data_IF_775374904947
#
_entry.id   IF_775374904947
#
_cell.length_a   1.000
_cell.length_b   1.000
_cell.length_c   1.000
_cell.angle_alpha   90.00
_cell.angle_beta   90.00
_cell.angle_gamma   90.00
#
_symmetry.space_group_name_H-M   'P 1'
#
loop_
_entity.id
_entity.type
_entity.pdbx_description
1 polymer ?
#
# COMPACT_ATOMS: atom_id res chain seq x y z
N UNK A 1 -51.78 -36.72 -25.25
CA UNK A 1 -51.82 -36.86 -23.44
C UNK A 1 -50.83 -37.28 -23.34
N UNK A 2 -49.86 -36.95 -22.96
CA UNK A 2 -48.67 -36.99 -22.18
C UNK A 2 -48.13 -36.17 -20.82
N UNK A 3 -48.51 -35.55 -20.22
CA UNK A 3 -47.76 -34.60 -19.44
C UNK A 3 -46.53 -35.10 -18.64
N UNK A 4 -45.50 -33.81 -19.06
CA UNK A 4 -44.15 -33.77 -18.44
C UNK A 4 -43.72 -32.86 -17.27
N UNK A 5 -43.85 -34.28 -16.46
CA UNK A 5 -43.06 -32.93 -15.15
C UNK A 5 -42.10 -32.61 -15.10
N UNK A 6 -41.51 -31.10 -14.79
CA UNK A 6 -40.82 -30.76 -14.56
C UNK A 6 -40.37 -30.38 -13.22
N UNK A 7 -39.21 -31.32 -12.85
CA UNK A 7 -38.45 -31.52 -11.38
C UNK A 7 -37.27 -30.62 -11.23
N UNK A 8 -37.93 -29.04 -10.36
CA UNK A 8 -37.38 -28.31 -10.48
C UNK A 8 -35.75 -28.91 -9.14
N UNK A 9 -34.80 -28.62 -9.69
CA UNK A 9 -33.48 -29.01 -8.39
C UNK A 9 -33.11 -28.08 -7.92
N UNK A 10 -33.61 -27.74 -6.83
CA UNK A 10 -33.12 -26.79 -5.86
C UNK A 10 -31.60 -27.09 -4.97
N UNK A 11 -30.66 -26.72 -5.75
CA UNK A 11 -29.25 -27.00 -5.23
C UNK A 11 -28.98 -25.89 -3.94
N UNK A 12 -29.13 -26.54 -2.60
CA UNK A 12 -28.03 -25.83 -1.74
C UNK A 12 -26.81 -25.71 -1.51
N UNK A 13 -26.47 -24.50 -1.43
CA UNK A 13 -25.08 -24.38 -1.71
C UNK A 13 -24.99 -24.50 0.17
N UNK A 14 -24.44 -25.14 0.67
CA UNK A 14 -23.91 -25.24 1.68
C UNK A 14 -22.75 -24.31 1.99
N UNK A 15 -22.72 -23.04 2.37
CA UNK A 15 -21.63 -22.59 3.32
C UNK A 15 -21.00 -22.67 4.39
N UNK A 16 -20.17 -23.44 3.54
CA UNK A 16 -19.14 -24.22 5.23
C UNK A 16 -18.56 -23.02 5.20
N UNK A 17 -18.55 -22.62 7.27
CA UNK A 17 -18.28 -21.55 7.57
C UNK A 17 -17.32 -22.02 8.37
N UNK A 18 -16.01 -22.01 7.54
CA UNK A 18 -14.77 -22.45 8.61
C UNK A 18 -14.61 -21.81 9.79
N UNK A 19 -14.49 -22.50 10.84
CA UNK A 19 -14.55 -21.79 12.33
C UNK A 19 -13.08 -21.98 12.36
N UNK A 20 -11.96 -21.60 12.17
CA UNK A 20 -10.79 -21.38 12.68
C UNK A 20 -10.69 -21.34 14.37
N UNK A 21 -10.86 -22.26 15.56
CA UNK A 21 -10.30 -22.44 16.95
C UNK A 21 -9.04 -22.27 16.91
N UNK A 22 -8.68 -21.06 17.04
CA UNK A 22 -7.16 -20.66 17.58
C UNK A 22 -7.58 -21.14 18.92
N UNK A 23 -6.32 -22.17 19.16
CA UNK A 23 -5.75 -22.22 20.63
C UNK A 23 -4.46 -22.39 20.32
N UNK A 24 -3.81 -21.09 20.88
CA UNK A 24 -2.45 -20.37 20.95
C UNK A 24 -2.40 -19.38 21.85
N UNK A 25 -2.26 -19.40 23.39
CA UNK A 25 -2.26 -17.96 23.76
C UNK A 25 -1.46 -17.08 23.65
N UNK A 26 -1.73 -15.80 23.44
CA UNK A 26 -0.97 -15.19 23.38
C UNK A 26 -1.99 -13.57 23.45
N UNK A 27 -1.92 -13.12 24.18
CA UNK A 27 -3.16 -11.97 24.51
C UNK A 27 -2.67 -10.58 23.76
N UNK A 28 -3.08 -11.04 22.11
CA UNK A 28 -3.17 -9.77 20.99
C UNK A 28 -4.67 -9.17 21.04
N UNK A 29 -4.95 -8.29 21.66
CA UNK A 29 -5.82 -7.47 21.23
C UNK A 29 -6.28 -7.83 19.93
N UNK A 30 -7.32 -8.52 19.41
CA UNK A 30 -7.97 -9.06 17.81
C UNK A 30 -8.41 -7.74 17.63
N UNK A 31 -7.46 -7.27 16.51
CA UNK A 31 -7.36 -5.54 16.04
C UNK A 31 -8.67 -5.86 15.35
N UNK A 32 -9.43 -4.83 15.44
CA UNK A 32 -10.97 -4.61 14.72
C UNK A 32 -10.33 -3.94 13.67
N UNK A 33 -9.20 -4.10 12.67
CA UNK A 33 -8.92 -3.91 11.37
C UNK A 33 -9.65 -4.48 10.38
N UNK A 34 -10.42 -3.01 9.46
CA UNK A 34 -11.01 -3.41 8.42
C UNK A 34 -10.48 -4.19 7.53
N UNK A 35 -11.20 -5.62 6.59
CA UNK A 35 -11.15 -6.02 5.65
C UNK A 35 -11.22 -6.14 4.52
N UNK A 36 -12.53 -5.00 4.12
CA UNK A 36 -13.31 -4.93 3.03
C UNK A 36 -12.60 -3.83 2.10
N UNK A 37 -11.61 -3.45 2.35
CA UNK A 37 -10.95 -2.05 1.85
C UNK A 37 -9.83 -2.60 0.38
N UNK A 38 -9.23 -1.94 -0.22
CA UNK A 38 -8.68 -2.38 -1.06
C UNK A 38 -7.32 -3.27 -1.13
N UNK A 39 -6.89 -2.77 0.15
CA UNK A 39 -5.55 -3.97 0.70
C UNK A 39 -5.93 -4.93 1.25
N UNK A 40 -7.23 -5.21 1.26
CA UNK A 40 -8.01 -6.48 1.69
C UNK A 40 -6.88 -6.86 3.13
N UNK A 41 -7.22 -7.88 3.50
CA UNK A 41 -6.81 -8.12 4.65
C UNK A 41 -5.10 -8.00 5.04
N UNK A 42 -4.28 -7.69 4.34
CA UNK A 42 -3.04 -7.24 4.58
C UNK A 42 -2.83 -6.18 5.65
N UNK A 43 -3.48 -5.06 6.11
CA UNK A 43 -3.27 -4.50 7.50
C UNK A 43 -3.96 -4.77 8.44
N UNK A 44 -4.47 -5.96 8.00
CA UNK A 44 -4.95 -6.40 9.71
C UNK A 44 -4.07 -7.63 10.30
N UNK A 45 -3.53 -8.43 8.75
CA UNK A 45 -2.61 -9.60 9.15
C UNK A 45 -1.17 -8.46 9.91
N UNK A 46 -0.96 -7.17 9.13
CA UNK A 46 0.10 -6.44 9.64
C UNK A 46 0.14 -6.51 10.85
N UNK A 47 -0.95 -5.46 11.13
CA UNK A 47 -1.35 -5.05 12.93
C UNK A 47 -1.40 -6.21 13.82
N UNK A 48 -1.50 -7.39 13.52
CA UNK A 48 -1.64 -8.73 14.38
C UNK A 48 0.20 -9.26 14.85
N UNK A 49 0.93 -8.93 13.82
CA UNK A 49 2.34 -9.61 14.00
C UNK A 49 3.34 -8.55 13.77
N UNK A 50 3.16 -7.61 13.04
CA UNK A 50 4.63 -6.83 12.62
C UNK A 50 5.20 -6.05 13.87
N UNK A 51 3.99 -5.56 14.67
CA UNK A 51 4.23 -4.65 15.90
C UNK A 51 5.22 -5.47 16.97
N UNK A 52 4.79 -6.79 17.29
CA UNK A 52 5.74 -7.71 18.22
C UNK A 52 6.82 -8.21 17.16
N UNK A 53 7.11 -8.16 16.26
CA UNK A 53 8.51 -8.56 14.93
C UNK A 53 9.51 -7.86 15.49
N UNK A 54 9.10 -6.22 15.28
CA UNK A 54 9.79 -4.98 15.30
C UNK A 54 10.42 -4.81 16.69
N UNK A 55 9.09 -4.83 17.79
CA UNK A 55 9.68 -4.84 19.40
C UNK A 55 10.59 -6.21 19.82
N UNK A 56 10.71 -7.10 18.94
CA UNK A 56 11.88 -8.18 19.11
C UNK A 56 12.78 -8.01 18.59
N UNK A 57 12.82 -7.09 17.72
CA UNK A 57 14.25 -6.67 16.47
C UNK A 57 14.78 -5.46 17.80
N UNK A 58 14.11 -4.86 17.95
CA UNK A 58 14.74 -3.58 19.18
C UNK A 58 14.97 -4.16 19.88
N UNK A 59 14.88 -5.13 20.51
CA UNK A 59 15.32 -5.97 22.40
C UNK A 59 16.48 -6.48 21.79
N UNK A 60 15.96 -7.56 20.44
CA UNK A 60 17.65 -8.01 20.13
C UNK A 60 18.59 -7.01 20.24
N UNK A 61 18.49 -5.95 19.26
CA UNK A 61 19.62 -4.75 18.98
C UNK A 61 20.24 -4.08 20.14
N UNK A 62 19.40 -3.95 21.22
CA UNK A 62 19.88 -2.91 22.71
C UNK A 62 20.75 -4.43 23.60
N UNK A 63 19.82 -5.54 23.48
CA UNK A 63 20.67 -6.84 24.59
C UNK A 63 22.06 -6.56 24.52
N UNK A 64 22.65 -6.74 25.80
CA UNK A 64 24.10 -6.73 25.64
C UNK A 64 25.00 -8.16 25.84
N UNK A 65 23.92 -9.05 26.59
CA UNK A 65 23.94 -10.68 26.36
C UNK A 65 23.58 -11.63 25.78
N UNK A 66 24.73 -12.26 24.65
CA UNK A 66 24.59 -13.14 23.80
C UNK A 66 23.15 -14.14 23.72
N UNK A 67 23.84 -15.06 24.84
CA UNK A 67 22.51 -16.09 25.13
C UNK A 67 20.80 -15.20 25.44
N UNK A 68 20.37 -13.89 25.01
CA UNK A 68 19.80 -13.04 25.53
C UNK A 68 19.16 -12.63 23.68
N UNK A 69 20.28 -12.67 23.26
CA UNK A 69 20.10 -12.19 21.48
C UNK A 69 19.30 -13.66 20.92
N UNK A 70 20.58 -14.61 21.31
CA UNK A 70 19.79 -16.32 20.61
C UNK A 70 18.34 -16.48 21.16
N UNK A 71 17.91 -16.48 22.47
CA UNK A 71 16.53 -16.36 22.85
C UNK A 71 15.35 -15.50 22.01
N UNK A 72 15.50 -14.08 22.09
CA UNK A 72 15.13 -12.95 21.01
C UNK A 72 14.55 -13.75 19.71
N UNK A 73 16.51 -14.06 19.10
CA UNK A 73 16.17 -14.64 17.62
C UNK A 73 14.97 -15.99 17.30
N UNK A 74 15.00 -16.68 18.41
CA UNK A 74 14.34 -17.92 18.18
C UNK A 74 12.97 -17.65 18.31
N UNK A 75 12.47 -16.28 18.92
CA UNK A 75 11.29 -15.87 19.10
C UNK A 75 10.64 -14.87 18.31
N UNK A 76 11.52 -14.45 17.41
CA UNK A 76 11.32 -13.35 16.17
C UNK A 76 10.78 -14.67 15.28
N UNK A 77 12.17 -15.35 15.04
CA UNK A 77 12.56 -16.17 14.07
C UNK A 77 10.56 -17.22 14.06
N UNK A 78 10.02 -17.71 15.23
CA UNK A 78 8.88 -18.52 14.88
C UNK A 78 7.92 -17.37 14.51
N UNK A 79 7.54 -16.38 15.09
CA UNK A 79 6.74 -14.96 14.80
C UNK A 79 6.71 -14.77 13.04
N UNK A 80 8.16 -14.42 12.80
CA UNK A 80 8.17 -14.24 10.86
C UNK A 80 7.76 -15.35 10.30
N UNK A 81 7.76 -16.81 10.52
CA UNK A 81 7.45 -17.84 9.74
C UNK A 81 5.86 -17.92 10.34
N UNK A 82 5.02 -17.44 11.70
CA UNK A 82 3.73 -16.99 11.40
C UNK A 82 3.15 -16.12 10.53
N UNK A 83 4.24 -14.95 10.40
CA UNK A 83 3.54 -14.14 9.79
C UNK A 83 3.44 -14.01 8.03
N UNK A 84 4.79 -14.94 7.61
CA UNK A 84 4.38 -15.46 6.38
C UNK A 84 3.69 -16.39 5.72
N UNK A 85 3.40 -17.46 6.64
CA UNK A 85 1.85 -17.97 6.41
C UNK A 85 0.71 -17.39 6.54
N UNK A 86 0.45 -16.32 7.02
CA UNK A 86 -0.48 -15.88 7.32
C UNK A 86 -1.00 -15.28 6.24
N UNK A 87 0.53 -14.68 5.35
CA UNK A 87 0.50 -13.12 5.07
C UNK A 87 0.34 -14.05 3.78
N UNK A 88 0.62 -15.19 2.88
CA UNK A 88 0.70 -16.01 1.89
C UNK A 88 -1.19 -16.73 1.88
N UNK A 89 -1.74 -16.74 2.82
CA UNK A 89 -3.28 -17.18 2.65
C UNK A 89 -4.19 -15.80 2.76
N UNK A 90 -3.61 -14.56 2.61
CA UNK A 90 -4.11 -13.46 1.77
C UNK A 90 -4.61 -13.86 0.68
N UNK A 91 -5.75 -13.00 -0.22
CA UNK A 91 -5.99 -13.53 -1.48
C UNK A 91 -5.05 -12.38 -2.39
N UNK A 92 -5.26 -12.87 -2.98
CA UNK A 92 -3.61 -11.97 -4.41
C UNK A 92 -4.41 -10.49 -4.60
N UNK A 93 -3.53 -9.64 -4.00
CA UNK A 93 -4.43 -8.00 -4.39
C UNK A 93 -3.61 -7.41 -6.31
N UNK A 94 -3.41 -8.68 -6.98
CA UNK A 94 -2.97 -8.34 -8.07
C UNK A 94 -4.65 -7.69 -8.74
N UNK A 95 -4.18 -6.56 -9.38
CA UNK A 95 -5.13 -6.05 -10.64
C UNK A 95 -6.05 -5.28 -9.78
N UNK A 96 -6.23 -5.34 -8.36
CA UNK A 96 -6.82 -4.58 -7.75
C UNK A 96 -6.50 -2.97 -7.96
N UNK A 97 -7.62 -2.10 -8.13
CA UNK A 97 -7.41 -1.01 -8.66
C UNK A 97 -7.38 0.32 -7.46
N UNK A 98 -6.75 1.23 -7.50
CA UNK A 98 -6.73 2.06 -6.34
C UNK A 98 -7.07 3.50 -7.10
N UNK A 99 -8.12 4.62 -6.57
CA UNK A 99 -8.29 5.52 -7.22
C UNK A 99 -7.43 6.43 -7.39
N UNK A 100 -7.16 7.40 -8.24
CA UNK A 100 -6.03 8.08 -8.87
C UNK A 100 -6.43 9.13 -9.23
N UNK A 101 -6.09 10.53 -8.85
CA UNK A 101 -6.73 11.64 -9.03
C UNK A 101 -5.27 12.54 -9.10
N UNK A 102 -5.25 13.89 -9.98
CA UNK A 102 -4.42 14.78 -10.07
C UNK A 102 -5.02 16.20 -9.69
N UNK A 103 -3.98 16.97 -8.72
CA UNK A 103 -4.17 17.76 -7.71
C UNK A 103 -4.35 18.95 -8.94
N UNK A 104 -5.18 19.73 -8.25
CA UNK A 104 -5.13 21.23 -9.68
C UNK A 104 -3.96 22.02 -10.17
N UNK A 105 -3.22 21.89 -11.31
CA UNK A 105 -2.24 22.49 -12.13
C UNK A 105 -0.99 21.55 -11.95
N UNK A 106 -1.43 20.43 -12.04
CA UNK A 106 -0.92 19.40 -12.16
C UNK A 106 -0.41 19.22 -14.01
N UNK A 107 0.48 19.25 -14.14
CA UNK A 107 0.92 18.67 -15.59
C UNK A 107 0.68 17.21 -16.67
N UNK A 108 0.01 16.55 -15.41
CA UNK A 108 -0.16 15.48 -15.80
C UNK A 108 -1.45 14.92 -15.15
N UNK A 109 -2.23 14.31 -16.01
CA UNK A 109 -3.49 13.59 -16.15
C UNK A 109 -3.41 12.17 -16.08
N UNK A 110 -3.86 11.19 -14.69
CA UNK A 110 -3.74 10.29 -15.21
C UNK A 110 -5.15 9.48 -16.31
N UNK A 111 -4.88 8.28 -17.11
CA UNK A 111 -5.85 7.65 -17.68
C UNK A 111 -7.24 6.51 -17.03
N UNK A 112 -6.39 6.26 -16.15
CA UNK A 112 -7.26 5.73 -15.19
C UNK A 112 -6.84 4.99 -13.51
N UNK A 113 -7.12 3.94 -12.60
CA UNK A 113 -6.90 4.43 -11.38
C UNK A 113 -5.24 3.60 -11.44
N UNK A 114 -4.75 3.52 -10.32
CA UNK A 114 -3.81 2.69 -10.43
C UNK A 114 -4.11 1.04 -10.23
N UNK A 115 -3.67 0.08 -11.44
CA UNK A 115 -3.68 -1.33 -10.80
C UNK A 115 -2.63 -1.75 -10.26
N UNK A 116 -3.04 -2.41 -9.33
CA UNK A 116 -1.33 -3.55 -8.79
C UNK A 116 -0.96 -4.43 -9.08
N UNK A 117 -0.07 -4.27 -9.93
CA UNK A 117 0.67 -5.03 -10.68
C UNK A 117 1.75 -6.44 -9.88
N UNK A 118 2.19 -5.87 -8.78
CA UNK A 118 2.83 -6.74 -8.18
C UNK A 118 3.09 -6.71 -6.66
N UNK A 119 2.89 -7.62 -6.19
CA UNK A 119 2.73 -7.84 -4.46
C UNK A 119 4.07 -8.97 -3.97
N UNK A 120 5.01 -8.44 -3.73
CA UNK A 120 6.03 -9.02 -3.07
C UNK A 120 6.43 -8.95 -1.41
N UNK A 121 6.46 -10.75 -1.10
CA UNK A 121 6.57 -10.55 0.36
C UNK A 121 8.09 -11.34 0.18
N UNK A 122 8.30 -10.58 1.29
CA UNK A 122 10.16 -11.05 1.57
C UNK A 122 10.16 -10.69 3.09
N UNK A 123 10.57 -11.27 3.57
CA UNK A 123 10.78 -11.63 4.94
C UNK A 123 9.81 -11.05 5.95
N UNK A 124 9.96 -10.34 6.18
CA UNK A 124 8.81 -9.47 7.43
C UNK A 124 7.74 -8.13 6.38
N UNK A 125 8.72 -8.11 5.54
CA UNK A 125 8.02 -6.91 4.41
C UNK A 125 7.19 -7.47 3.47
N UNK A 126 5.67 -6.29 3.40
CA UNK A 126 5.14 -7.08 2.02
C UNK A 126 4.97 -5.10 1.11
N UNK A 127 5.68 -5.34 0.15
CA UNK A 127 5.11 -4.45 -0.78
C UNK A 127 4.61 -4.62 -1.92
N UNK A 128 4.08 -3.77 -2.13
CA UNK A 128 2.53 -3.32 -3.47
C UNK A 128 2.95 -2.29 -3.75
N UNK A 129 3.26 -2.96 -5.54
CA UNK A 129 3.49 -1.83 -6.56
C UNK A 129 1.94 -1.65 -7.32
N UNK A 130 1.96 -0.84 -7.28
CA UNK A 130 0.78 0.16 -8.57
C UNK A 130 1.18 0.79 -9.53
N UNK A 131 1.10 0.72 -10.71
CA UNK A 131 0.41 1.52 -11.67
C UNK A 131 -0.34 1.85 -12.48
N UNK A 132 -0.06 2.68 -13.52
CA UNK A 132 -1.12 3.45 -14.60
C UNK A 132 -0.57 4.11 -15.74
N UNK A 133 -1.32 4.68 -16.65
CA UNK A 133 -0.36 5.36 -17.73
C UNK A 133 -1.28 6.55 -17.91
N UNK A 134 -0.31 7.82 -17.50
CA UNK A 134 -0.88 9.47 -17.65
C UNK A 134 -0.19 9.99 -18.80
N UNK A 135 -1.26 11.59 -19.28
CA UNK A 135 -0.59 11.52 -20.11
C UNK A 135 -0.44 13.29 -19.90
N UNK A 136 0.70 14.02 -20.24
CA UNK A 136 1.26 15.28 -20.24
C UNK A 136 0.07 16.50 -20.32
N UNK A 137 -0.21 17.23 -19.51
CA UNK A 137 -1.37 17.87 -20.11
C UNK A 137 -0.80 19.13 -20.86
N UNK A 138 0.00 19.40 -20.22
CA UNK A 138 1.00 20.63 -21.06
C UNK A 138 2.51 20.88 -20.60
N UNK A 139 3.15 21.24 -21.54
CA UNK A 139 4.80 21.42 -21.94
C UNK A 139 5.50 21.68 -20.49
N UNK A 140 6.32 20.57 -20.15
CA UNK A 140 6.96 21.05 -18.26
C UNK A 140 8.25 20.65 -18.49
N UNK A 141 8.60 21.67 -17.66
CA UNK A 141 10.45 21.26 -17.58
C UNK A 141 10.54 19.82 -16.93
N UNK A 142 11.92 19.13 -17.87
CA UNK A 142 12.45 18.16 -16.65
C UNK A 142 12.59 18.14 -15.67
N UNK A 143 13.09 19.31 -15.34
CA UNK A 143 13.35 19.81 -13.62
C UNK A 143 12.47 19.39 -12.66
N UNK A 144 10.81 20.17 -13.23
CA UNK A 144 9.97 20.14 -12.43
C UNK A 144 9.22 19.14 -12.11
N UNK A 145 9.77 17.38 -12.45
CA UNK A 145 9.08 16.26 -12.20
C UNK A 145 9.82 16.38 -11.03
N UNK A 146 10.76 16.49 -10.34
CA UNK A 146 11.63 16.35 -8.87
C UNK A 146 10.10 17.14 -7.80
N UNK A 147 9.32 17.76 -7.91
CA UNK A 147 8.34 18.38 -7.35
C UNK A 147 7.56 17.60 -7.55
N UNK A 148 7.03 16.83 -7.96
CA UNK A 148 5.63 15.83 -8.04
C UNK A 148 6.03 14.86 -7.08
N UNK A 149 4.82 14.63 -6.18
CA UNK A 149 4.39 13.54 -5.30
C UNK A 149 3.22 12.73 -5.19
N UNK A 150 3.22 11.45 -4.79
CA UNK A 150 2.09 10.83 -4.59
C UNK A 150 2.12 10.80 -3.10
N UNK A 151 0.45 11.13 -2.38
CA UNK A 151 0.17 11.23 -1.55
C UNK A 151 -1.21 10.18 -1.40
N UNK A 152 -1.00 8.93 -0.53
CA UNK A 152 -2.19 8.15 -0.07
C UNK A 152 -3.28 8.74 0.83
N UNK A 153 -4.01 8.94 0.71
CA UNK A 153 -5.25 9.37 1.74
C UNK A 153 -6.43 8.53 2.34
N UNK A 154 -6.78 7.85 3.68
CA UNK A 154 -8.09 7.12 3.90
C UNK A 154 -9.15 7.91 3.62
N UNK A 155 -10.35 7.39 3.77
CA UNK A 155 -11.96 7.54 3.48
C UNK A 155 -12.35 8.66 4.32
N UNK A 156 -11.35 9.18 5.58
CA UNK A 156 -11.59 9.94 6.26
C UNK A 156 -11.12 11.55 5.69
N UNK A 157 -9.97 11.34 4.49
CA UNK A 157 -9.08 12.45 4.15
C UNK A 157 -7.80 12.66 4.89
N UNK A 158 -7.34 11.61 6.20
CA UNK A 158 -6.27 11.55 6.59
C UNK A 158 -5.41 11.33 5.52
N UNK A 159 -3.95 12.27 5.58
CA UNK A 159 -2.71 11.36 4.38
C UNK A 159 -1.96 10.47 5.38
N UNK A 160 -1.64 9.02 4.48
CA UNK A 160 -0.77 7.86 5.01
C UNK A 160 0.60 7.96 4.63
N UNK A 161 0.15 8.80 3.48
CA UNK A 161 1.58 8.13 3.15
C UNK A 161 2.53 9.10 2.08
N UNK A 162 3.67 9.62 2.10
CA UNK A 162 4.20 10.68 1.29
C UNK A 162 5.13 9.43 0.33
N UNK A 163 4.63 9.27 -1.25
CA UNK A 163 5.72 8.74 -2.01
C UNK A 163 6.37 10.25 -2.82
N UNK A 164 7.74 9.80 -2.57
CA UNK A 164 8.61 10.54 -3.88
C UNK A 164 8.44 10.04 -4.72
N UNK A 165 7.52 9.79 -5.97
CA UNK A 165 7.24 9.38 -6.54
C UNK A 165 8.11 9.96 -8.36
N UNK A 166 8.06 8.80 -8.45
CA UNK A 166 8.59 8.60 -10.45
C UNK A 166 7.14 8.73 -10.86
N UNK A 167 6.34 10.02 -11.31
CA UNK A 167 4.94 10.39 -11.80
C UNK A 167 4.52 9.84 -12.88
N UNK A 168 6.26 9.95 -13.56
CA UNK A 168 6.38 9.52 -15.09
C UNK A 168 7.65 8.63 -15.15
N UNK A 169 7.49 7.73 -14.43
CA UNK A 169 8.79 6.42 -15.06
C UNK A 169 8.37 5.64 -16.40
N UNK A 170 8.94 6.44 -17.68
CA UNK A 170 9.10 5.49 -18.52
C UNK A 170 8.40 6.21 -19.97
N UNK A 171 8.29 8.18 -20.06
CA UNK A 171 8.07 8.96 -21.06
C UNK A 171 9.44 8.57 -22.18
N UNK A 172 9.52 8.22 -22.89
CA UNK A 172 10.35 7.99 -23.68
C UNK A 172 11.24 9.43 -24.40
N UNK A 173 12.17 9.06 -24.76
CA UNK A 173 13.15 10.50 -24.87
C UNK A 173 12.12 11.15 -26.73
N UNK A 174 11.17 10.00 -27.58
CA UNK A 174 10.55 10.70 -28.37
C UNK A 174 9.52 11.68 -28.07
N UNK A 175 9.00 11.94 -26.63
CA UNK A 175 8.20 12.66 -26.21
C UNK A 175 8.97 13.68 -25.37
N UNK A 176 10.23 13.87 -25.07
CA UNK A 176 10.76 15.04 -24.80
C UNK A 176 11.18 16.09 -25.72
N UNK A 177 10.83 17.12 -25.48
CA UNK A 177 12.33 18.62 -26.00
C UNK A 177 13.55 18.40 -25.59
N UNK A 178 14.25 17.54 -26.01
CA UNK A 178 15.76 17.56 -25.53
C UNK A 178 16.90 18.59 -26.19
N UNK A 179 16.55 19.86 -25.23
CA UNK A 179 17.35 20.28 -25.68
C UNK A 179 18.89 21.37 -24.30
N UNK A 180 19.30 20.31 -23.93
CA UNK A 180 20.53 20.40 -23.38
C UNK A 180 20.00 20.23 -21.72
N UNK A 181 20.05 21.76 -21.65
CA UNK A 181 19.91 21.71 -19.78
C UNK A 181 17.76 22.60 -19.77
N UNK A 182 17.33 22.66 -20.40
CA UNK A 182 16.30 22.83 -21.23
C UNK A 182 15.34 21.90 -21.95
N UNK A 183 15.16 20.58 -20.92
CA UNK A 183 15.02 19.70 -21.83
C UNK A 183 13.11 19.57 -20.75
N UNK A 184 12.64 19.65 -21.78
CA UNK A 184 10.89 19.39 -21.32
C UNK A 184 10.08 18.16 -21.58
N UNK A 185 9.23 17.59 -21.18
CA UNK A 185 8.44 16.78 -21.66
C UNK A 185 7.24 17.52 -22.97
N UNK A 186 6.65 16.73 -23.52
CA UNK A 186 5.89 17.44 -24.29
C UNK A 186 4.44 17.30 -24.00
N UNK A 187 3.26 18.25 -24.56
CA UNK A 187 1.82 17.87 -24.45
C UNK A 187 1.34 16.82 -24.97
N UNK A 188 0.91 15.80 -24.29
CA UNK A 188 0.26 14.74 -25.46
C UNK A 188 1.53 13.17 -25.10
N UNK A 189 2.69 13.72 -24.13
CA UNK A 189 3.19 12.71 -24.17
C UNK A 189 2.62 11.79 -22.91
N UNK A 190 3.30 10.14 -23.21
CA UNK A 190 2.07 9.00 -22.15
C UNK A 190 3.42 8.54 -21.45
N UNK A 191 3.05 8.56 -20.32
CA UNK A 191 4.15 7.76 -19.25
C UNK A 191 3.93 6.58 -17.85
N UNK A 192 4.22 5.68 -17.74
CA UNK A 192 4.12 4.99 -16.64
C UNK A 192 3.84 6.00 -14.99
N UNK A 193 3.07 6.01 -14.30
CA UNK A 193 2.98 6.38 -13.25
C UNK A 193 2.74 5.02 -12.32
N UNK A 194 3.25 5.42 -11.19
CA UNK A 194 3.54 4.29 -10.12
C UNK A 194 3.61 4.40 -9.17
N UNK A 195 2.95 4.03 -8.37
CA UNK A 195 2.90 4.19 -6.56
C UNK A 195 3.54 2.59 -5.82
N UNK A 196 4.22 2.65 -5.21
CA UNK A 196 4.91 1.52 -4.27
C UNK A 196 4.60 2.16 -2.82
N UNK A 197 4.32 1.37 -2.24
CA UNK A 197 3.96 1.65 -0.63
C UNK A 197 4.32 -0.20 -0.48
N UNK A 198 4.56 -0.45 1.11
CA UNK A 198 5.21 -1.53 1.88
C UNK A 198 4.62 -1.85 3.00
N UNK A 199 4.88 -2.50 3.48
CA UNK A 199 4.35 -2.95 5.13
C UNK A 199 5.34 -1.75 6.11
N UNK A 200 6.58 -2.16 5.78
CA UNK A 200 7.48 -1.36 6.40
C UNK A 200 8.00 0.21 6.28
N UNK A 201 7.74 -0.02 4.86
CA UNK A 201 8.41 1.90 4.57
C UNK A 201 7.58 2.46 4.26
N UNK A 202 6.20 1.93 4.25
CA UNK A 202 4.46 2.67 3.86
C UNK A 202 4.03 2.70 5.69
N UNK A 203 4.74 1.85 6.23
CA UNK A 203 3.95 2.14 7.91
C UNK A 203 2.80 1.73 8.28
N UNK A 204 2.55 0.75 7.55
CA UNK A 204 1.15 0.23 7.10
C UNK A 204 0.75 -0.39 8.52
N UNK A 205 1.89 -0.82 8.68
CA UNK A 205 1.55 -1.77 10.42
C UNK A 205 1.67 -0.58 11.37
N UNK A 206 2.26 0.37 11.39
CA UNK A 206 2.33 1.66 12.43
C UNK A 206 0.61 2.23 12.79
N UNK A 207 -0.62 2.34 11.25
CA UNK A 207 -1.75 2.82 11.18
C UNK A 207 -2.66 1.98 10.04
N UNK A 208 -2.69 0.87 10.92
CA UNK A 208 -2.99 -0.45 10.26
C UNK A 208 -4.71 -0.01 9.55
N UNK A 209 -5.54 0.49 10.41
CA UNK A 209 -6.71 1.21 10.45
C UNK A 209 -6.89 2.19 9.19
N UNK A 210 -6.00 3.44 9.21
CA UNK A 210 -6.20 4.08 8.44
C UNK A 210 -5.49 3.50 6.74
N UNK A 211 -4.63 2.62 6.71
CA UNK A 211 -4.61 1.67 5.66
C UNK A 211 -5.45 1.02 5.25
N UNK A 212 -6.03 0.19 5.86
CA UNK A 212 -7.47 -0.62 5.73
C UNK A 212 -8.49 -0.08 5.14
N UNK A 213 -8.58 1.61 5.33
CA UNK A 213 -9.41 2.02 4.78
C UNK A 213 -8.85 3.18 3.79
N UNK A 214 -7.70 2.95 2.68
CA UNK A 214 -7.12 3.57 1.61
C UNK A 214 -8.32 3.69 0.77
N UNK A 215 -8.36 5.23 0.56
CA UNK A 215 -9.27 5.42 -0.38
C UNK A 215 -8.67 5.63 -1.97
N UNK A 216 -7.76 6.86 -1.84
CA UNK A 216 -7.52 7.37 -2.95
C UNK A 216 -5.78 7.78 -3.01
N UNK A 217 -5.33 7.79 -3.87
CA UNK A 217 -4.00 7.85 -4.49
C UNK A 217 -3.84 9.50 -5.14
N UNK A 218 -3.51 10.46 -4.58
CA UNK A 218 -3.49 11.91 -5.39
C UNK A 218 -1.93 12.58 -5.46
N UNK A 219 -1.77 12.64 -6.83
CA UNK A 219 -0.60 13.31 -7.61
C UNK A 219 -0.76 15.03 -7.12
N UNK A 220 0.32 15.58 -6.46
CA UNK A 220 0.40 16.71 -6.11
C UNK A 220 2.02 17.69 -6.23
N UNK A 221 1.84 18.72 -6.45
CA UNK A 221 3.42 19.52 -6.22
C UNK A 221 3.53 19.48 -5.03
N UNK A 222 4.92 19.24 -4.94
CA UNK A 222 5.37 19.17 -3.29
C UNK A 222 5.62 20.88 -2.72
N UNK A 223 4.94 21.82 -3.64
CA UNK A 223 4.85 23.13 -3.62
C UNK A 223 3.96 23.35 -2.65
N UNK A 224 2.96 22.62 -3.18
CA UNK A 224 1.28 23.44 -2.94
C UNK A 224 1.25 23.42 -1.15
N UNK A 225 0.51 23.90 -1.25
CA UNK A 225 -0.81 24.34 0.31
C UNK A 225 -0.77 22.86 0.75
N UNK A 226 -1.56 21.88 -0.84
CA UNK A 226 -2.26 20.96 -0.43
C UNK A 226 -1.06 20.26 0.51
N UNK A 227 0.47 19.83 -0.26
CA UNK A 227 0.94 19.07 -0.13
C UNK A 227 1.35 19.02 1.44
N UNK A 228 1.88 20.27 1.50
CA UNK A 228 2.18 20.82 2.54
C UNK A 228 1.31 20.16 3.61
N UNK A 229 0.36 20.60 3.81
CA UNK A 229 -0.93 19.93 4.74
C UNK A 229 -0.91 18.13 4.99
N UNK A 230 -0.36 17.86 3.47
CA UNK A 230 -0.49 16.52 3.98
C UNK A 230 0.88 15.98 4.86
N UNK A 231 1.74 16.90 4.02
CA UNK A 231 3.17 16.20 5.07
C UNK A 231 2.99 16.35 6.65
N UNK A 232 2.09 17.67 7.23
CA UNK A 232 2.07 17.79 8.22
C UNK A 232 0.96 16.61 8.84
N UNK A 233 0.25 16.23 8.33
CA UNK A 233 -0.59 15.38 9.06
C UNK A 233 0.33 13.45 9.11
N UNK A 234 1.01 13.70 7.92
CA UNK A 234 1.41 12.53 7.83
C UNK A 234 2.71 12.48 9.12
N UNK A 235 3.53 13.44 8.98
CA UNK A 235 4.61 13.62 10.42
C UNK A 235 3.75 13.43 11.67
N UNK A 236 2.70 14.37 11.99
CA UNK A 236 1.91 13.44 13.46
C UNK A 236 1.66 12.68 13.63
N UNK A 237 1.23 11.72 12.40
CA UNK A 237 0.65 10.35 12.69
C UNK A 237 1.84 9.58 13.24
N UNK A 238 3.05 10.06 12.10
CA UNK A 238 4.13 8.92 12.69
C UNK A 238 4.94 9.70 14.36
N UNK A 239 4.81 10.66 14.98
CA UNK A 239 5.23 11.38 16.03
C UNK A 239 4.06 10.63 17.28
N UNK A 240 2.65 10.72 16.76
CA UNK A 240 1.76 10.12 17.49
C UNK A 240 1.65 8.42 17.92
N UNK A 241 2.70 7.72 16.68
CA UNK A 241 3.15 6.16 17.18
C UNK A 241 4.43 5.91 17.47
N UNK A 242 4.86 6.90 18.23
CA UNK A 242 6.17 6.60 18.94
C UNK A 242 6.23 6.58 20.20
N UNK A 243 4.77 7.09 20.72
CA UNK A 243 4.78 7.67 21.97
C UNK A 243 3.68 5.85 22.92
#
# INVERSE_FOLDING_TARGET
MKQTRNLLLTGAIALVAGVFSACGGGSGAGSNVPTDGVLGEVPAVAAKYLPEINELQEKRWHSSSEENREKIAKKEDALKAEWNEAIKAVPSLEGVEIPLEAAEGMPLRPEGNLKITLVTIKDDDVSIKAETTSVVTAETPCTDWNHFRMVAFDSDGNALLLNGGSACSGISDKDTNWKGLNASYKEGAKGKTMFVTSTSKGTIWKNPEGWAKLAKVVMMNKNSEAYKKAEEQVKAAEAAAKK
#
